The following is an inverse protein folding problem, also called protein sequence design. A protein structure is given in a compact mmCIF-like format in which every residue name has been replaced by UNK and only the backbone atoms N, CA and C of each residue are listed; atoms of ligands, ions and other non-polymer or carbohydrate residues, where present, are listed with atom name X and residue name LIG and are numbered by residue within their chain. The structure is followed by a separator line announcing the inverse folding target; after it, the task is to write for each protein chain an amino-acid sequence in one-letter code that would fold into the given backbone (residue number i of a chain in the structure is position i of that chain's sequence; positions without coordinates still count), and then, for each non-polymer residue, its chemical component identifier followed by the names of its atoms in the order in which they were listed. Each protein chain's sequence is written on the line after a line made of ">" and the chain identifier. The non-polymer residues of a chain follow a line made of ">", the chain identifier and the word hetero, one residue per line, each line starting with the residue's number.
data_IF_863728423317
#
_entry.id   IF_863728423317
#
_cell.length_a   1.000
_cell.length_b   1.000
_cell.length_c   1.000
_cell.angle_alpha   90.00
_cell.angle_beta   90.00
_cell.angle_gamma   90.00
#
_symmetry.space_group_name_H-M   'P 1'
#
loop_
_entity.id
_entity.type
_entity.pdbx_description
1 polymer ?
#
# COMPACT_ATOMS: atom_id res chain seq x y z
N UNK A 1 -0.87 -27.73 27.01
CA UNK A 1 0.32 -26.65 26.38
C UNK A 1 -0.39 -27.60 25.00
N UNK A 2 -0.75 -26.51 24.14
CA UNK A 2 -1.20 -26.77 22.78
C UNK A 2 -0.64 -25.77 22.06
N UNK A 3 0.19 -25.91 21.70
CA UNK A 3 1.42 -25.24 20.88
C UNK A 3 0.93 -23.97 20.01
N UNK A 4 1.75 -23.42 19.56
CA UNK A 4 1.77 -22.19 19.06
C UNK A 4 1.33 -22.61 17.41
N UNK A 5 -0.10 -22.12 17.03
CA UNK A 5 -0.51 -22.40 15.68
C UNK A 5 -0.03 -20.94 15.14
N UNK A 6 1.22 -21.55 14.56
CA UNK A 6 2.36 -20.27 13.33
C UNK A 6 1.47 -20.58 12.57
N UNK A 7 0.42 -19.51 12.39
CA UNK A 7 -0.77 -19.51 11.07
C UNK A 7 -0.11 -19.00 10.08
N UNK A 8 0.69 -19.84 9.50
CA UNK A 8 1.04 -19.01 7.63
C UNK A 8 -0.49 -19.30 7.02
N UNK A 9 -1.26 -17.81 6.93
CA UNK A 9 -2.03 -17.60 5.92
C UNK A 9 -2.15 -17.91 4.64
N UNK A 10 -3.17 -18.88 4.83
CA UNK A 10 -3.99 -19.46 3.63
C UNK A 10 -3.65 -18.70 2.38
N UNK A 11 -2.67 -18.53 1.54
CA UNK A 11 -3.05 -17.48 0.69
C UNK A 11 -3.81 -18.09 -1.08
N UNK A 12 -4.31 -19.49 -0.77
CA UNK A 12 -4.19 -20.22 -2.01
C UNK A 12 -6.04 -20.08 -1.91
N UNK A 13 -6.54 -19.65 -0.94
CA UNK A 13 -7.89 -19.19 -0.77
C UNK A 13 -8.45 -18.11 -1.25
N UNK A 14 -9.19 -17.85 -2.26
CA UNK A 14 -9.41 -16.36 -2.80
C UNK A 14 -10.13 -15.41 -1.77
N UNK A 15 -10.76 -16.32 -0.82
CA UNK A 15 -11.39 -15.30 0.49
C UNK A 15 -9.97 -14.44 1.32
N UNK A 16 -9.21 -15.55 1.56
CA UNK A 16 -8.77 -14.80 2.76
C UNK A 16 -7.33 -14.51 1.89
N UNK A 17 -7.11 -14.53 0.35
CA UNK A 17 -6.04 -13.62 -0.49
C UNK A 17 -7.18 -12.44 -0.98
N UNK A 18 -8.18 -12.10 -0.73
CA UNK A 18 -8.71 -10.53 -0.96
C UNK A 18 -8.49 -10.43 0.49
N UNK A 19 -8.94 -10.44 1.70
CA UNK A 19 -8.61 -10.11 3.21
C UNK A 19 -7.62 -9.94 3.06
N UNK A 20 -5.94 -10.57 2.61
CA UNK A 20 -5.11 -9.92 3.16
C UNK A 20 -4.50 -8.87 2.37
N UNK A 21 -4.96 -9.03 1.03
CA UNK A 21 -5.00 -7.52 0.21
C UNK A 21 -5.54 -6.17 0.77
N UNK A 22 -7.12 -6.71 0.92
CA UNK A 22 -7.68 -5.35 1.98
C UNK A 22 -6.65 -4.77 2.98
N UNK A 23 -5.82 -5.57 4.00
CA UNK A 23 -5.11 -5.24 4.94
C UNK A 23 -4.06 -4.52 4.39
N UNK A 24 -3.62 -5.58 3.87
CA UNK A 24 -1.99 -4.78 3.16
C UNK A 24 -2.53 -3.20 2.63
N UNK A 25 -3.42 -3.13 1.50
CA UNK A 25 -4.05 -2.00 1.36
C UNK A 25 -4.17 -0.76 1.86
N UNK A 26 -4.94 -1.22 3.35
CA UNK A 26 -5.02 -0.47 4.50
C UNK A 26 -3.96 0.16 5.24
N UNK A 27 -2.94 -0.63 5.46
CA UNK A 27 -1.40 -0.43 6.14
C UNK A 27 -0.86 0.48 5.36
N UNK A 28 -0.65 -0.10 4.29
CA UNK A 28 -0.07 1.20 2.86
C UNK A 28 -0.86 2.71 2.65
N UNK A 29 -2.09 2.56 3.22
CA UNK A 29 -2.86 3.75 3.06
C UNK A 29 -2.54 4.80 4.24
N UNK A 30 -2.04 4.24 5.33
CA UNK A 30 -1.62 4.77 6.20
C UNK A 30 -0.32 5.40 6.18
N UNK A 31 -0.27 5.19 4.92
CA UNK A 31 1.59 5.65 5.13
C UNK A 31 1.48 6.73 4.07
N UNK A 32 0.24 7.02 3.52
CA UNK A 32 0.08 8.45 2.46
C UNK A 32 0.62 9.66 2.96
N UNK A 33 2.30 9.91 3.12
CA UNK A 33 2.49 11.12 3.24
C UNK A 33 2.05 11.89 2.49
N UNK A 34 1.27 13.35 3.01
CA UNK A 34 1.57 14.58 2.57
C UNK A 34 2.20 15.07 1.62
N UNK A 35 2.35 14.07 0.52
CA UNK A 35 3.17 14.95 -0.88
C UNK A 35 3.06 16.72 -1.05
N UNK A 36 4.56 17.37 -1.04
CA UNK A 36 4.33 18.76 -1.48
C UNK A 36 4.30 18.70 -2.63
N UNK A 37 2.99 19.97 -3.40
CA UNK A 37 3.03 20.16 -4.74
C UNK A 37 4.13 20.22 -5.22
N UNK A 38 5.38 20.60 -4.46
CA UNK A 38 6.73 20.99 -5.33
C UNK A 38 7.46 19.47 -5.37
N UNK A 39 7.29 18.31 -4.52
CA UNK A 39 8.40 17.17 -4.25
C UNK A 39 8.50 16.86 -5.57
N UNK A 40 9.33 16.45 -5.59
CA UNK A 40 9.54 14.78 -7.18
C UNK A 40 8.68 14.18 -6.63
N UNK A 41 7.88 13.88 -8.30
CA UNK A 41 6.48 12.99 -8.39
C UNK A 41 6.60 11.18 -8.51
N UNK A 42 6.32 10.79 -7.49
CA UNK A 42 6.44 9.68 -6.95
C UNK A 42 6.22 8.63 -8.06
N UNK A 43 5.86 9.22 -9.38
CA UNK A 43 5.77 7.68 -10.09
C UNK A 43 7.00 7.90 -11.10
N UNK A 44 7.56 8.63 -10.80
CA UNK A 44 9.22 8.41 -11.36
C UNK A 44 9.73 8.72 -12.59
N UNK A 45 8.44 9.73 -13.03
CA UNK A 45 8.77 11.05 -14.05
C UNK A 45 9.63 11.76 -13.92
N UNK A 46 10.57 12.55 -12.58
CA UNK A 46 11.28 13.43 -12.67
C UNK A 46 10.80 14.97 -12.58
N UNK A 47 9.36 14.96 -12.60
CA UNK A 47 8.50 16.18 -12.59
C UNK A 47 8.25 16.27 -11.15
N UNK A 48 8.24 17.65 -10.44
CA UNK A 48 7.08 17.95 -9.55
C UNK A 48 6.17 17.80 -9.31
N UNK A 49 5.50 16.93 -8.54
CA UNK A 49 4.30 16.69 -8.61
C UNK A 49 3.21 17.18 -8.59
N UNK A 50 2.92 18.99 -8.43
CA UNK A 50 1.63 19.63 -9.04
C UNK A 50 2.17 20.11 -10.93
N UNK A 51 3.48 19.69 -11.48
CA UNK A 51 3.08 19.25 -13.12
C UNK A 51 3.34 18.00 -13.49
N UNK A 52 2.58 17.14 -12.79
CA UNK A 52 2.62 15.29 -13.26
C UNK A 52 1.16 15.13 -12.17
N UNK A 53 1.59 14.08 -11.52
CA UNK A 53 0.52 13.43 -11.05
C UNK A 53 -0.73 13.85 -9.98
N UNK A 54 -0.09 15.67 -9.47
CA UNK A 54 -1.02 16.20 -9.02
C UNK A 54 -1.32 18.06 -9.86
N UNK A 55 -1.34 17.17 -10.89
CA UNK A 55 -2.05 18.60 -12.01
C UNK A 55 -3.10 18.58 -11.60
N UNK A 56 -3.61 19.76 -10.96
CA UNK A 56 -4.51 20.79 -11.40
C UNK A 56 -4.34 22.28 -11.96
#
# INVERSE_FOLDING_TARGET
>A
MEGLKSGMLDITNSETFNKTLRQYTEMVNQTRTKIGRNDPCPCGSGKKYKKCCGGV
#
